data_IF_415038848028
#
_entry.id   IF_415038848028
#
_cell.length_a   1.000
_cell.length_b   1.000
_cell.length_c   1.000
_cell.angle_alpha   90.00
_cell.angle_beta   90.00
_cell.angle_gamma   90.00
#
_symmetry.space_group_name_H-M   'P 1'
#
loop_
_entity.id
_entity.type
_entity.pdbx_description
1 polymer ?
#
# COMPACT_ATOMS: atom_id res chain seq x y z
N UNK A 1 6.46 -11.01 -12.70
CA UNK A 1 5.66 -12.51 -12.53
C UNK A 1 6.48 -13.87 -11.76
N UNK A 2 5.72 -14.38 -11.22
CA UNK A 2 6.53 -15.85 -10.25
C UNK A 2 5.42 -16.46 -10.48
N UNK A 3 5.53 -17.56 -9.83
CA UNK A 3 5.08 -18.81 -9.52
C UNK A 3 3.28 -18.64 -8.62
N UNK A 4 3.62 -17.50 -7.62
CA UNK A 4 1.97 -17.21 -7.37
C UNK A 4 1.37 -16.64 -8.03
N UNK A 5 1.85 -15.26 -8.85
CA UNK A 5 0.66 -14.44 -9.60
C UNK A 5 1.74 -13.28 -10.06
N UNK A 6 0.54 -12.78 -11.16
CA UNK A 6 1.47 -11.90 -11.81
C UNK A 6 1.75 -10.53 -11.43
N UNK A 7 3.19 -10.01 -11.82
CA UNK A 7 3.29 -8.57 -11.31
C UNK A 7 3.27 -7.20 -12.20
N UNK A 8 3.02 -6.14 -11.24
CA UNK A 8 2.35 -4.87 -11.76
C UNK A 8 3.33 -4.42 -13.10
N UNK A 9 3.33 -5.33 -14.18
CA UNK A 9 3.91 -4.87 -15.47
C UNK A 9 3.01 -4.31 -16.51
N UNK A 10 3.21 -3.54 -17.35
CA UNK A 10 2.56 -3.00 -18.59
C UNK A 10 2.60 -4.35 -20.08
N UNK A 11 3.05 -5.38 -19.73
CA UNK A 11 3.15 -6.52 -20.78
C UNK A 11 3.34 -7.86 -20.22
N UNK A 12 3.36 -7.73 -19.63
CA UNK A 12 3.43 -9.63 -18.73
C UNK A 12 2.12 -9.77 -18.36
N UNK A 13 1.40 -10.82 -18.47
CA UNK A 13 0.90 -11.37 -17.71
C UNK A 13 0.97 -13.25 -17.85
N UNK A 14 1.66 -13.78 -16.99
CA UNK A 14 1.93 -15.02 -17.23
C UNK A 14 0.87 -15.93 -16.45
N UNK A 15 -0.10 -15.68 -15.64
CA UNK A 15 -1.21 -16.80 -14.61
C UNK A 15 -2.72 -16.21 -15.42
N UNK A 16 -3.12 -14.72 -15.65
CA UNK A 16 -4.08 -14.20 -15.99
C UNK A 16 -4.65 -14.10 -14.42
N UNK A 17 -3.42 -13.60 -13.38
CA UNK A 17 -3.92 -12.92 -12.17
C UNK A 17 -3.04 -13.67 -10.83
N UNK A 18 -3.87 -14.51 -10.17
CA UNK A 18 -3.27 -15.34 -9.11
C UNK A 18 -3.11 -17.29 -9.76
N UNK A 19 -2.03 -17.48 -9.78
CA UNK A 19 -2.10 -19.13 -10.40
C UNK A 19 -2.69 -19.92 -8.85
N UNK A 20 -3.48 -21.06 -9.64
CA UNK A 20 -3.78 -22.17 -8.72
C UNK A 20 -3.01 -22.93 -7.43
N UNK A 21 -1.06 -22.47 -7.68
CA UNK A 21 -0.33 -22.86 -6.78
C UNK A 21 -0.52 -21.23 -5.54
N UNK A 22 -0.97 -20.15 -6.54
CA UNK A 22 -0.70 -18.85 -5.56
C UNK A 22 -1.83 -18.85 -4.70
N UNK A 23 -2.89 -19.64 -5.03
CA UNK A 23 -4.24 -19.50 -4.23
C UNK A 23 -3.85 -20.17 -2.69
N UNK A 24 -3.62 -21.55 -3.20
CA UNK A 24 -2.90 -22.23 -1.81
C UNK A 24 -2.59 -21.64 -1.21
N UNK A 25 -1.05 -21.02 -1.70
CA UNK A 25 0.07 -20.25 -0.80
C UNK A 25 -0.91 -19.11 0.27
N UNK A 26 -1.88 -18.25 -0.64
CA UNK A 26 -2.47 -17.11 0.34
C UNK A 26 -3.25 -18.03 1.16
N UNK A 27 -4.37 -18.96 1.56
CA UNK A 27 -5.01 -19.81 1.86
C UNK A 27 -4.24 -20.02 2.91
N UNK A 28 -2.67 -20.83 2.83
CA UNK A 28 -1.84 -21.49 3.57
C UNK A 28 -1.50 -19.92 4.51
N UNK A 29 -1.18 -18.94 4.32
CA UNK A 29 -0.94 -17.45 5.11
C UNK A 29 -1.82 -17.32 5.52
N UNK A 30 -3.17 -16.86 5.42
CA UNK A 30 -4.29 -17.28 6.32
C UNK A 30 -4.48 -17.81 7.21
N UNK A 31 -4.39 -19.25 7.29
CA UNK A 31 -3.49 -20.13 8.18
C UNK A 31 -3.00 -20.03 9.07
N UNK A 32 -1.92 -19.86 9.07
CA UNK A 32 -0.27 -19.55 9.46
C UNK A 32 -0.68 -17.85 10.00
N UNK A 33 -1.46 -16.92 9.87
CA UNK A 33 -1.58 -15.43 10.47
C UNK A 33 -1.02 -14.60 9.83
N UNK A 34 -0.24 -15.26 8.78
CA UNK A 34 0.82 -14.18 7.57
C UNK A 34 -0.46 -13.55 6.66
N UNK A 35 0.23 -11.96 7.06
CA UNK A 35 -0.55 -10.67 5.93
C UNK A 35 0.60 -11.56 4.56
N UNK A 36 -1.02 -11.26 4.01
CA UNK A 36 -1.04 -11.38 2.52
C UNK A 36 -0.76 -9.46 1.80
N UNK A 37 0.72 -9.71 1.25
CA UNK A 37 0.99 -8.09 0.72
C UNK A 37 1.20 -8.43 -1.12
N UNK A 38 0.45 -7.13 -1.22
CA UNK A 38 0.26 -7.10 -2.64
C UNK A 38 1.03 -5.62 -3.35
N UNK A 39 1.72 -5.20 -2.75
CA UNK A 39 2.58 -4.36 -3.30
C UNK A 39 3.09 -5.09 -4.75
N UNK A 40 3.38 -4.64 -5.33
CA UNK A 40 3.54 -5.07 -6.79
C UNK A 40 3.16 -6.37 -7.49
N UNK A 41 2.16 -6.43 -7.12
CA UNK A 41 1.08 -7.36 -7.65
C UNK A 41 0.23 -7.30 -8.79
N UNK A 42 0.09 -7.35 -10.15
CA UNK A 42 -0.74 -6.68 -11.44
C UNK A 42 -2.54 -6.68 -10.67
N UNK A 43 -3.50 -6.00 -11.61
CA UNK A 43 -4.29 -5.35 -10.98
C UNK A 43 -5.36 -6.80 -10.55
N UNK A 44 -5.20 -7.54 -11.83
CA UNK A 44 -6.01 -9.13 -12.05
C UNK A 44 -5.54 -9.56 -10.28
N UNK A 45 -4.09 -9.49 -9.96
CA UNK A 45 -3.52 -10.99 -9.19
C UNK A 45 -4.01 -9.83 -7.35
N UNK A 46 -4.53 -8.77 -7.56
CA UNK A 46 -4.87 -7.98 -6.25
C UNK A 46 -6.63 -8.54 -6.11
N UNK A 47 -7.01 -8.54 -6.96
CA UNK A 47 -8.45 -8.05 -6.71
C UNK A 47 -8.89 -10.35 -6.60
N UNK A 48 -8.12 -10.86 -7.26
CA UNK A 48 -7.58 -12.36 -7.32
C UNK A 48 -7.23 -12.84 -5.51
N UNK A 49 -6.30 -11.96 -5.29
CA UNK A 49 -5.96 -12.13 -4.04
C UNK A 49 -7.27 -11.54 -2.77
N UNK A 50 -7.61 -10.65 -2.88
CA UNK A 50 -8.98 -9.96 -2.24
C UNK A 50 -9.91 -11.30 -1.89
N UNK A 51 -10.41 -11.70 -3.12
CA UNK A 51 -11.38 -12.69 -3.49
C UNK A 51 -11.17 -14.20 -2.11
N UNK A 52 -9.50 -14.66 -2.98
CA UNK A 52 -9.38 -16.05 -1.94
C UNK A 52 -8.67 -15.63 -0.82
N UNK A 53 -8.36 -14.35 0.27
CA UNK A 53 -8.13 -14.14 1.45
C UNK A 53 -9.42 -14.58 2.29
N UNK A 54 -9.53 -14.77 3.65
CA UNK A 54 -10.63 -14.56 4.11
C UNK A 54 -9.79 -13.67 5.37
N UNK A 55 -8.59 -13.16 5.51
CA UNK A 55 -8.34 -12.02 5.95
C UNK A 55 -7.65 -10.69 5.14
N UNK A 56 -7.65 -9.97 6.12
CA UNK A 56 -7.24 -8.44 5.68
C UNK A 56 -6.27 -8.44 5.05
N UNK A 57 -5.95 -8.38 3.42
CA UNK A 57 -4.45 -8.61 2.29
C UNK A 57 -4.25 -6.80 2.82
N UNK A 58 -2.98 -6.07 2.77
CA UNK A 58 -2.40 -5.24 2.64
C UNK A 58 -1.60 -4.93 1.33
N UNK A 59 -1.30 -3.40 1.03
CA UNK A 59 -0.08 -2.95 0.01
C UNK A 59 0.82 -2.04 1.42
N UNK A 60 1.69 -2.70 1.43
CA UNK A 60 3.07 -2.67 2.29
C UNK A 60 3.87 -0.98 1.45
N UNK A 61 3.65 -0.92 0.46
CA UNK A 61 4.32 0.25 -0.27
C UNK A 61 3.75 0.76 -1.73
N UNK A 62 2.48 1.33 -1.59
CA UNK A 62 1.76 1.34 -3.15
C UNK A 62 1.29 3.02 -3.09
N UNK A 63 1.03 3.55 -4.39
CA UNK A 63 0.39 5.07 -4.09
C UNK A 63 -0.50 4.67 -5.04
N UNK A 64 -1.08 6.44 -5.01
CA UNK A 64 -2.48 6.50 -6.21
C UNK A 64 -2.21 6.58 -7.55
N UNK A 65 -3.06 5.86 -8.35
CA UNK A 65 -2.91 6.02 -9.70
C UNK A 65 -3.17 7.11 -10.62
N UNK A 66 -4.54 7.73 -10.00
CA UNK A 66 -4.87 9.18 -10.17
C UNK A 66 -4.17 10.50 -10.02
N UNK A 67 -3.16 10.37 -9.17
CA UNK A 67 -2.10 11.21 -9.14
C UNK A 67 -0.99 10.88 -9.91
N UNK A 68 -0.20 9.77 -10.34
CA UNK A 68 0.68 9.27 -10.77
C UNK A 68 0.19 7.71 -11.52
N UNK A 69 0.26 7.84 -12.86
CA UNK A 69 -0.15 7.24 -13.87
C UNK A 69 1.02 6.02 -13.93
N UNK A 70 1.21 5.02 -13.30
CA UNK A 70 2.46 3.81 -13.39
C UNK A 70 1.73 2.80 -13.05
N UNK A 71 2.05 1.59 -13.63
CA UNK A 71 1.49 0.12 -13.41
C UNK A 71 1.46 -0.12 -11.68
N UNK A 72 2.09 0.35 -10.73
CA UNK A 72 2.96 0.22 -9.12
C UNK A 72 1.85 0.54 -8.33
N UNK A 73 0.81 1.52 -9.18
CA UNK A 73 0.01 2.46 -7.97
C UNK A 73 -1.20 1.44 -8.39
N UNK A 74 -2.20 1.72 -7.19
CA UNK A 74 -3.51 1.71 -6.96
C UNK A 74 -4.68 2.72 -7.99
N UNK A 75 -5.24 1.62 -8.68
CA UNK A 75 -6.85 3.07 -8.71
C UNK A 75 -7.75 3.23 -7.27
N UNK A 76 -8.30 4.03 -7.86
CA UNK A 76 -9.26 4.53 -6.37
C UNK A 76 -9.95 3.21 -6.34
N UNK A 77 -10.70 2.28 -7.38
CA UNK A 77 -11.36 1.20 -7.28
C UNK A 77 -10.33 -0.19 -6.18
N UNK A 78 -9.27 0.07 -6.76
CA UNK A 78 -8.27 -0.97 -5.95
C UNK A 78 -8.65 -0.60 -4.62
N UNK A 79 -8.18 0.73 -3.94
CA UNK A 79 -8.14 1.49 -2.96
C UNK A 79 -9.60 1.28 -2.15
N UNK A 80 -10.82 1.33 -2.52
CA UNK A 80 -11.72 0.65 -1.92
C UNK A 80 -11.97 -0.87 -1.55
N UNK A 81 -12.04 -1.01 -2.76
CA UNK A 81 -12.12 -2.74 -2.60
C UNK A 81 -10.97 -3.23 -1.24
N UNK A 82 -9.83 -2.64 -1.18
CA UNK A 82 -9.27 -3.06 0.16
C UNK A 82 -9.81 -2.56 1.20
N UNK A 83 -10.21 -0.80 1.30
CA UNK A 83 -10.90 -0.57 2.79
C UNK A 83 -12.26 -1.52 3.14
N UNK A 84 -12.67 -1.95 1.87
CA UNK A 84 -13.88 -2.61 2.51
C UNK A 84 -13.76 -4.18 2.72
N UNK A 85 -12.43 -4.68 2.21
CA UNK A 85 -12.01 -5.65 3.33
C UNK A 85 -11.13 -5.54 4.13
N UNK A 86 -11.34 -4.31 5.19
CA UNK A 86 -10.40 -4.14 6.64
C UNK A 86 -9.47 -3.89 6.13
N UNK A 87 -7.97 -4.02 4.36
CA UNK A 87 -6.94 -4.00 3.94
C UNK A 87 -6.16 -2.23 4.73
N UNK A 88 -4.96 -2.80 4.48
CA UNK A 88 -4.38 -1.32 4.70
C UNK A 88 -3.69 -0.71 3.49
N UNK A 89 -3.29 0.21 3.00
CA UNK A 89 -2.63 0.73 1.97
C UNK A 89 -1.39 2.09 2.55
N UNK A 90 -0.19 1.69 2.74
CA UNK A 90 0.97 2.25 2.84
C UNK A 90 1.43 3.54 1.83
N UNK A 91 1.89 4.44 1.68
CA UNK A 91 2.32 5.14 0.56
C UNK A 91 3.45 5.25 0.55
N UNK A 92 4.26 4.97 -0.03
CA UNK A 92 5.55 4.54 -0.81
C UNK A 92 6.50 6.10 -1.36
N UNK A 93 7.62 6.11 -1.04
CA UNK A 93 8.46 6.95 -0.85
C UNK A 93 9.31 7.06 -2.25
N UNK A 94 9.11 5.91 -3.23
CA UNK A 94 9.94 6.02 -4.49
C UNK A 94 9.47 6.96 -5.45
N UNK A 95 9.69 7.96 -5.83
CA UNK A 95 10.27 8.97 -6.28
C UNK A 95 9.35 8.96 -7.26
N UNK A 96 9.44 7.66 -8.78
CA UNK A 96 8.54 7.76 -9.91
C UNK A 96 7.44 6.98 -9.39
N UNK A 97 6.75 7.13 -8.31
CA UNK A 97 5.09 6.51 -8.57
C UNK A 97 4.74 7.92 -7.64
N UNK A 98 5.48 8.27 -6.89
CA UNK A 98 4.85 10.05 -7.03
C UNK A 98 4.76 10.60 -7.93
N UNK A 99 5.45 10.87 -8.84
CA UNK A 99 6.11 11.64 -9.86
C UNK A 99 6.44 11.17 -10.91
N UNK A 100 6.02 11.11 -12.25
CA UNK A 100 6.67 10.90 -13.66
C UNK A 100 7.87 11.37 -13.95
N UNK A 101 7.82 12.71 -13.48
CA UNK A 101 9.15 13.75 -13.83
C UNK A 101 10.42 13.19 -12.72
N UNK A 102 10.37 12.64 -12.03
CA UNK A 102 11.28 12.31 -10.92
C UNK A 102 11.38 13.36 -10.14
N UNK A 103 10.48 14.56 -10.00
CA UNK A 103 10.83 15.94 -9.07
C UNK A 103 10.40 15.71 -7.62
N UNK A 104 9.52 14.28 -7.24
CA UNK A 104 9.19 14.49 -6.36
C UNK A 104 9.89 14.88 -5.01
N UNK A 105 8.93 15.33 -3.85
CA UNK A 105 9.40 15.64 -2.82
C UNK A 105 8.13 15.69 -1.66
N UNK A 106 8.99 15.66 0.01
CA UNK A 106 7.13 15.18 1.13
C UNK A 106 6.17 15.50 0.64
N UNK A 107 5.91 17.08 0.12
CA UNK A 107 4.47 17.53 -0.42
C UNK A 107 3.97 16.16 -1.24
N UNK A 108 4.62 15.86 -2.58
CA UNK A 108 4.13 14.50 -3.45
C UNK A 108 3.52 13.79 -2.47
N UNK A 109 4.39 13.00 -1.52
CA UNK A 109 3.71 11.53 -0.40
C UNK A 109 2.58 11.98 0.02
N UNK A 110 2.76 13.74 0.51
CA UNK A 110 1.54 13.92 1.37
C UNK A 110 0.07 14.29 0.64
N UNK A 111 0.28 14.46 -1.07
CA UNK A 111 -0.80 14.74 -1.73
C UNK A 111 -1.25 13.19 -2.06
N UNK A 112 -0.29 11.98 -2.34
CA UNK A 112 -1.09 10.49 -2.52
C UNK A 112 -1.76 10.20 -1.12
N UNK A 113 -1.16 10.63 -0.16
CA UNK A 113 -1.60 10.25 1.23
C UNK A 113 -3.33 10.78 1.62
N UNK A 114 -3.20 11.88 1.41
CA UNK A 114 -4.67 12.67 1.61
C UNK A 114 -5.73 12.27 0.87
N UNK A 115 -5.01 11.99 -0.94
CA UNK A 115 -5.76 11.05 -1.69
C UNK A 115 -6.50 9.76 -1.34
N UNK A 116 -5.24 9.15 -0.56
CA UNK A 116 -5.89 7.56 -0.13
C UNK A 116 -6.65 7.91 1.06
N UNK A 117 -6.71 9.13 1.92
CA UNK A 117 -7.66 9.33 2.72
C UNK A 117 -8.43 9.47 2.49
N UNK A 118 -9.39 10.42 1.68
CA UNK A 118 -10.56 10.51 0.67
C UNK A 118 -11.18 9.68 0.24
N UNK A 119 -10.48 8.22 -0.52
CA UNK A 119 -11.08 7.30 -1.25
C UNK A 119 -11.17 6.45 -0.12
N UNK A 120 -10.05 5.85 0.93
CA UNK A 120 -10.53 4.65 1.77
C UNK A 120 -11.00 4.84 3.27
N UNK A 121 -10.71 6.32 3.63
CA UNK A 121 -10.64 6.65 4.89
C UNK A 121 -9.40 6.73 5.66
N UNK A 122 -9.23 7.25 6.87
CA UNK A 122 -8.53 7.27 7.54
C UNK A 122 -7.80 6.01 8.23
N UNK A 123 -8.82 5.22 8.55
CA UNK A 123 -8.56 3.70 8.90
C UNK A 123 -7.87 2.69 8.18
N UNK A 124 -7.53 2.79 7.30
CA UNK A 124 -7.02 2.35 5.80
C UNK A 124 -5.96 2.97 5.26
N UNK A 125 -5.01 3.91 5.71
CA UNK A 125 -3.84 4.31 5.13
C UNK A 125 -2.79 4.41 6.20
N UNK A 126 -1.49 4.39 5.82
CA UNK A 126 -0.27 4.68 6.56
C UNK A 126 1.08 4.75 5.88
N UNK A 127 2.16 4.93 6.08
CA UNK A 127 3.45 5.57 5.47
C UNK A 127 4.25 4.16 5.61
N UNK A 128 4.46 3.98 4.17
CA UNK A 128 5.59 2.30 4.15
C UNK A 128 6.61 2.94 2.77
N UNK A 129 7.38 3.29 4.07
CA UNK A 129 8.76 4.27 2.95
C UNK A 129 9.67 3.79 2.31
N UNK A 130 9.59 2.25 1.61
CA UNK A 130 10.59 1.43 0.87
C UNK A 130 11.94 2.48 0.63
N UNK A 131 12.49 2.47 1.73
CA UNK A 131 13.93 3.26 2.01
C UNK A 131 14.90 2.12 1.55
N UNK A 132 14.92 0.51 2.06
CA UNK A 132 15.99 -0.08 1.39
C UNK A 132 15.77 -0.56 0.00
N UNK A 133 14.62 -0.03 -0.75
CA UNK A 133 14.15 -0.38 -1.80
C UNK A 133 13.98 0.90 -3.13
N UNK A 134 14.80 1.55 -3.14
CA UNK A 134 15.38 3.09 -3.37
C UNK A 134 14.15 4.30 -3.39
N UNK A 135 13.32 4.13 -2.19
CA UNK A 135 12.41 4.76 -1.03
C UNK A 135 13.38 6.15 -0.90
N UNK A 136 12.63 7.52 -0.81
CA UNK A 136 13.15 8.23 -0.17
C UNK A 136 13.46 9.48 -1.14
N UNK A 137 12.27 11.07 -0.62
CA UNK A 137 12.78 12.33 -1.20
C UNK A 137 12.66 13.49 -0.71
N UNK A 138 13.56 14.81 -1.20
CA UNK A 138 13.94 15.42 -0.70
C UNK A 138 12.99 16.05 0.31
N UNK A 139 13.10 15.95 1.62
CA UNK A 139 12.70 16.30 2.81
C UNK A 139 12.00 14.88 3.76
N UNK A 140 12.65 13.71 2.58
CA UNK A 140 12.19 12.81 3.35
C UNK A 140 12.76 11.91 3.15
N UNK A 141 14.10 12.05 2.89
CA UNK A 141 14.99 11.07 2.73
C UNK A 141 15.65 10.08 2.93
N UNK A 142 15.28 9.61 4.50
CA UNK A 142 15.49 8.30 5.03
C UNK A 142 14.92 8.58 6.46
N UNK A 143 15.19 7.54 7.26
CA UNK A 143 14.47 7.45 8.68
C UNK A 143 15.09 8.62 9.69
N UNK A 144 16.44 9.66 9.53
CA UNK A 144 16.23 10.37 10.46
C UNK A 144 15.49 11.73 10.15
N UNK A 145 14.55 11.62 8.58
CA UNK A 145 13.90 12.28 8.31
C UNK A 145 12.35 12.50 8.59
N UNK A 146 12.23 11.26 9.10
CA UNK A 146 11.12 10.71 9.36
C UNK A 146 9.91 11.80 10.38
N UNK A 147 10.47 12.88 11.00
CA UNK A 147 10.17 14.16 11.97
C UNK A 147 9.58 14.83 10.60
N UNK A 148 9.90 15.05 10.15
CA UNK A 148 9.19 15.92 8.62
C UNK A 148 7.93 15.36 8.41
N UNK A 149 7.95 13.91 7.94
CA UNK A 149 6.34 14.09 7.98
C UNK A 149 5.33 14.23 9.20
N UNK A 150 5.70 13.87 10.21
CA UNK A 150 5.03 14.33 11.42
C UNK A 150 4.82 15.99 11.32
N UNK A 151 5.70 16.75 11.32
CA UNK A 151 5.48 18.21 11.28
C UNK A 151 4.49 18.51 9.67
N UNK A 152 4.66 17.42 8.78
CA UNK A 152 3.37 18.02 7.98
C UNK A 152 1.97 17.79 8.07
N UNK A 153 2.09 16.26 8.70
CA UNK A 153 0.96 16.18 8.91
C UNK A 153 0.16 16.93 10.28
N UNK A 154 1.18 17.63 11.35
CA UNK A 154 0.35 18.94 12.09
C UNK A 154 0.16 19.70 11.17
N UNK A 155 0.91 20.53 10.49
CA UNK A 155 0.46 21.45 9.73
C UNK A 155 -0.44 21.28 8.96
N UNK A 156 -0.96 20.42 8.58
CA UNK A 156 -2.35 19.84 7.80
C UNK A 156 -3.41 20.02 8.98
N UNK A 157 -2.86 19.86 10.40
CA UNK A 157 -3.93 20.13 11.26
C UNK A 157 -4.79 18.34 11.24
N UNK A 158 -4.06 17.49 10.92
CA UNK A 158 -4.10 16.18 11.48
C UNK A 158 -4.81 16.06 12.76
N UNK A 159 -5.31 14.93 13.45
CA UNK A 159 -5.70 15.24 14.96
C UNK A 159 -4.53 14.04 15.63
N UNK A 160 -4.25 13.67 16.70
CA UNK A 160 -3.44 13.10 17.49
C UNK A 160 -3.73 11.65 17.02
N UNK A 161 -5.29 11.15 17.00
CA UNK A 161 -5.59 10.20 17.11
C UNK A 161 -5.31 9.61 15.26
N UNK A 162 -5.91 10.57 14.51
CA UNK A 162 -4.92 10.35 13.32
C UNK A 162 -3.99 10.02 12.82
N UNK A 163 -2.90 10.66 13.45
CA UNK A 163 -1.67 10.18 13.30
C UNK A 163 -1.01 9.43 13.79
N UNK A 164 -1.35 8.93 15.03
CA UNK A 164 -1.22 7.25 15.61
C UNK A 164 -1.75 6.31 14.38
N UNK A 165 -3.39 6.22 13.87
CA UNK A 165 -3.59 5.11 12.97
C UNK A 165 -3.00 5.64 11.67
N UNK A 166 -2.31 6.71 10.81
CA UNK A 166 -0.84 6.76 10.06
C UNK A 166 0.17 6.22 10.52
N UNK A 167 0.71 6.09 11.60
CA UNK A 167 1.97 6.29 11.81
C UNK A 167 2.01 4.46 12.21
N UNK A 168 1.05 3.53 12.24
CA UNK A 168 1.48 2.65 12.17
C UNK A 168 0.35 1.81 12.75
N UNK A 169 -1.14 2.58 13.85
CA UNK A 169 -2.16 1.90 14.17
C UNK A 169 -3.04 0.98 13.45
N UNK A 170 -3.30 1.09 12.20
CA UNK A 170 -3.41 0.72 11.18
C UNK A 170 -3.63 -0.78 10.86
N UNK A 171 -1.82 -0.28 10.23
CA UNK A 171 -1.43 -1.68 10.10
C UNK A 171 -1.30 -2.71 11.55
N UNK A 172 -1.12 -2.31 12.73
CA UNK A 172 -0.82 -3.25 13.79
C UNK A 172 -2.41 -4.19 13.97
N UNK A 173 -3.31 -3.17 13.71
CA UNK A 173 -4.90 -3.95 13.56
C UNK A 173 -4.98 -4.44 12.69
N UNK A 174 -4.67 -4.58 11.32
CA UNK A 174 -4.38 -5.37 9.95
C UNK A 174 -3.44 -6.42 10.61
N UNK A 175 -2.74 -6.46 10.97
CA UNK A 175 -1.76 -7.86 11.33
C UNK A 175 -2.45 -8.30 12.66
N UNK A 176 -3.25 -8.18 13.66
CA UNK A 176 -4.05 -8.32 14.67
C UNK A 176 -4.87 -9.31 13.87
N UNK A 177 -5.57 -8.96 13.06
CA UNK A 177 -6.72 -9.77 12.46
C UNK A 177 -6.60 -10.19 11.55
N UNK A 178 -5.32 -10.62 11.08
CA UNK A 178 -4.49 -12.01 10.72
C UNK A 178 -3.92 -12.91 11.55
N UNK A 179 -3.64 -12.32 12.67
CA UNK A 179 -2.89 -13.61 13.51
C UNK A 179 -4.24 -13.82 14.58
N UNK A 180 -5.00 -13.80 14.54
CA UNK A 180 -6.47 -13.95 15.49
C UNK A 180 -6.53 -15.73 14.19
N UNK A 181 -6.59 -17.02 14.94
CA UNK A 181 -6.98 -18.32 14.74
C UNK A 181 -8.78 -18.46 14.46
#
# INVERSE_FOLDING_TARGET
>A
DNQICDSARRTLNTHGGVSTFGAEVIREMNRLGVMVDMSHAGEKSFYDALEISAKPIVCSHSNSKALCDVPRNLTDDQMRALAAKDGVCQITLYNGFLRTDGKACINDAMLHLEHAINVMGIDHVGLGTDFDGDGGVPGLADASELINFTKELLRRRYSEEDMAKIWGGNWLRALEANRKL
#
